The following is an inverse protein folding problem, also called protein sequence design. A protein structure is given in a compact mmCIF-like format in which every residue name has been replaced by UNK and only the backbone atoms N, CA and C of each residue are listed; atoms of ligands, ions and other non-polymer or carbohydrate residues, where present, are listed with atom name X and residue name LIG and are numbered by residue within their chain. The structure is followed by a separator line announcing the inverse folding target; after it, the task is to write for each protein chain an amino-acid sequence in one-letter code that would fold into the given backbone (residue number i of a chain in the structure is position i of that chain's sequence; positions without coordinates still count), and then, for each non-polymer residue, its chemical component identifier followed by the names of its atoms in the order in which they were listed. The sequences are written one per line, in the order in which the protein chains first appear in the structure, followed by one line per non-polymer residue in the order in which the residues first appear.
data_IF_286607463627
#
_entry.id   IF_286607463627
#
_cell.length_a   1.000
_cell.length_b   1.000
_cell.length_c   1.000
_cell.angle_alpha   90.00
_cell.angle_beta   90.00
_cell.angle_gamma   90.00
#
_symmetry.space_group_name_H-M   'P 1'
#
loop_
_entity.id
_entity.type
_entity.pdbx_description
1 polymer ?
#
# COMPACT_ATOMS: atom_id res chain seq x y z
N UNK A 1 -6.57 25.92 11.38
CA UNK A 1 -6.53 24.60 11.92
C UNK A 1 -4.98 24.51 11.90
N UNK A 2 -4.73 23.75 12.91
CA UNK A 2 -2.38 23.27 12.73
C UNK A 2 -3.28 22.18 11.65
N UNK A 3 -2.03 21.67 10.51
CA UNK A 3 -2.27 20.59 10.05
C UNK A 3 -1.48 19.45 11.31
N UNK A 4 -2.21 18.05 10.59
CA UNK A 4 -1.83 17.13 11.82
C UNK A 4 0.02 16.57 11.27
N UNK A 5 0.39 16.66 12.69
CA UNK A 5 2.51 16.10 12.53
C UNK A 5 2.24 14.62 12.24
N UNK A 6 3.10 14.68 11.48
CA UNK A 6 3.45 13.13 11.13
C UNK A 6 5.45 12.84 11.67
N UNK A 7 5.36 12.21 12.80
CA UNK A 7 6.77 11.55 13.02
C UNK A 7 7.40 10.54 12.22
N UNK A 8 8.74 10.83 11.97
CA UNK A 8 9.26 9.74 10.90
C UNK A 8 10.40 9.26 12.02
N UNK A 9 10.17 8.15 12.53
CA UNK A 9 11.31 7.87 13.43
C UNK A 9 12.33 7.21 12.74
N UNK A 10 13.90 7.53 12.98
CA UNK A 10 15.07 6.69 11.94
C UNK A 10 15.74 5.81 13.29
N UNK A 11 15.89 4.86 12.79
CA UNK A 11 16.71 3.53 13.94
C UNK A 11 17.82 3.82 13.39
N UNK A 12 19.03 4.01 14.08
CA UNK A 12 20.05 4.35 14.01
C UNK A 12 20.80 3.17 13.31
N UNK A 13 21.87 3.77 12.57
CA UNK A 13 22.51 2.38 11.47
C UNK A 13 22.64 2.80 10.06
N UNK A 14 23.81 2.10 9.38
CA UNK A 14 23.57 2.51 7.69
C UNK A 14 22.13 1.85 7.40
N UNK A 15 21.29 2.73 6.53
CA UNK A 15 20.17 2.41 5.79
C UNK A 15 20.08 1.44 4.69
N UNK A 16 19.75 0.88 3.82
CA UNK A 16 20.40 -0.21 2.61
C UNK A 16 19.34 1.23 1.77
N UNK A 17 20.34 0.98 0.59
CA UNK A 17 19.73 2.10 -0.87
C UNK A 17 18.11 2.26 -1.28
N UNK A 18 17.52 0.56 -0.74
CA UNK A 18 16.44 0.33 -0.97
C UNK A 18 15.70 1.65 0.14
N UNK A 19 16.21 1.37 1.47
CA UNK A 19 15.12 2.08 2.49
C UNK A 19 14.97 3.56 1.81
N UNK A 20 15.96 4.36 1.29
CA UNK A 20 15.51 5.63 0.63
C UNK A 20 14.19 5.43 -0.09
N UNK A 21 13.98 4.73 -0.62
CA UNK A 21 12.38 4.54 -1.27
C UNK A 21 11.47 4.90 -0.14
N UNK A 22 11.11 4.58 1.21
CA UNK A 22 10.36 4.61 1.75
C UNK A 22 10.42 6.00 2.72
N UNK A 23 11.68 6.36 2.61
CA UNK A 23 12.38 7.80 2.89
C UNK A 23 11.59 8.82 2.08
N UNK A 24 11.58 8.70 1.27
CA UNK A 24 11.10 9.37 -0.42
C UNK A 24 9.31 9.60 -0.56
N UNK A 25 8.95 8.39 -0.44
CA UNK A 25 7.64 8.16 -0.34
C UNK A 25 6.69 9.29 0.97
N UNK A 26 7.38 8.92 2.06
CA UNK A 26 7.06 9.73 3.42
C UNK A 26 6.98 11.10 3.24
N UNK A 27 8.47 11.86 3.07
CA UNK A 27 9.18 12.94 2.57
C UNK A 27 7.66 13.31 1.39
N UNK A 28 7.63 12.66 0.14
CA UNK A 28 6.78 13.27 -1.10
C UNK A 28 5.46 13.68 -0.60
N UNK A 29 4.86 12.53 0.69
CA UNK A 29 3.50 12.71 0.95
C UNK A 29 3.19 13.82 2.01
N UNK A 30 3.79 13.42 3.11
CA UNK A 30 3.43 14.42 4.30
C UNK A 30 4.81 15.40 4.30
N UNK A 31 6.14 15.65 3.33
CA UNK A 31 6.51 16.48 4.06
C UNK A 31 6.74 17.49 2.79
N UNK A 32 5.62 17.66 1.73
CA UNK A 32 5.72 18.15 0.66
C UNK A 32 4.27 18.97 0.60
N UNK A 33 3.97 20.37 1.31
CA UNK A 33 2.71 21.02 1.12
C UNK A 33 2.01 21.12 0.17
N UNK A 34 0.89 20.61 -0.03
CA UNK A 34 -0.48 20.43 -0.81
C UNK A 34 -1.68 21.28 -0.77
N UNK A 35 -1.30 23.00 -0.51
CA UNK A 35 -2.27 23.65 -0.45
C UNK A 35 -3.34 23.94 -1.19
N UNK A 36 -3.82 23.70 -2.81
CA UNK A 36 -4.76 22.76 -3.46
C UNK A 36 -5.15 21.65 -3.89
N UNK A 37 -4.78 20.50 -2.78
CA UNK A 37 -5.38 19.32 -1.99
C UNK A 37 -6.33 19.55 -1.09
N UNK A 38 -5.82 20.52 0.22
CA UNK A 38 -6.80 20.65 1.05
C UNK A 38 -6.10 22.15 1.71
N UNK A 39 -6.82 22.34 2.86
CA UNK A 39 -6.46 24.16 3.54
C UNK A 39 -5.81 23.72 4.42
N UNK A 40 -5.46 22.46 4.62
CA UNK A 40 -4.62 22.30 5.95
C UNK A 40 -3.58 20.66 5.66
N UNK A 41 -2.27 20.72 5.40
CA UNK A 41 -1.65 19.76 5.33
C UNK A 41 -0.91 19.30 6.31
N UNK A 42 -0.01 17.93 6.06
CA UNK A 42 0.66 17.28 7.21
C UNK A 42 1.85 18.59 7.53
N UNK A 43 2.19 18.16 8.68
CA UNK A 43 3.78 18.70 8.93
C UNK A 43 4.72 17.42 9.05
N UNK A 44 5.88 17.18 8.20
CA UNK A 44 6.71 16.11 8.63
C UNK A 44 7.57 15.99 9.21
N UNK A 45 7.71 15.60 10.46
CA UNK A 45 9.68 15.60 11.23
C UNK A 45 10.40 14.81 11.53
N UNK A 46 11.41 14.71 10.74
CA UNK A 46 12.25 13.43 10.64
C UNK A 46 13.32 13.62 12.40
N UNK A 47 13.26 12.31 13.05
CA UNK A 47 13.17 12.36 14.03
C UNK A 47 14.54 11.22 14.22
N UNK A 48 15.46 11.49 15.49
CA UNK A 48 16.32 10.10 15.59
C UNK A 48 16.76 10.28 17.19
N UNK A 49 17.39 8.85 17.58
CA UNK A 49 17.77 9.41 18.71
C UNK A 49 18.86 10.50 19.23
N UNK A 50 19.58 10.10 18.59
CA UNK A 50 20.65 11.79 18.12
C UNK A 50 20.95 12.26 17.26
N UNK A 51 19.66 13.07 17.23
CA UNK A 51 20.14 14.18 15.86
C UNK A 51 21.38 14.98 15.87
N UNK A 52 21.96 15.26 17.09
CA UNK A 52 22.74 16.17 16.87
C UNK A 52 24.26 15.59 16.90
N UNK A 53 24.59 14.02 16.91
CA UNK A 53 25.36 13.74 16.96
C UNK A 53 26.25 12.80 15.84
N UNK A 54 24.93 12.84 14.65
CA UNK A 54 26.17 12.44 13.53
C UNK A 54 24.57 11.99 12.22
N UNK A 55 25.28 12.68 10.93
CA UNK A 55 24.73 12.09 9.43
C UNK A 55 24.50 10.26 9.45
N UNK A 56 23.68 9.39 9.16
CA UNK A 56 23.51 8.37 8.64
C UNK A 56 23.46 8.11 7.40
N UNK A 57 24.59 7.47 7.15
CA UNK A 57 24.78 7.43 5.63
C UNK A 57 23.82 6.70 5.06
N UNK A 58 23.02 6.62 4.06
CA UNK A 58 22.09 6.11 3.17
C UNK A 58 22.78 5.29 1.80
N UNK A 59 23.59 5.15 2.11
CA UNK A 59 24.32 4.66 0.94
C UNK A 59 24.54 6.07 -0.27
N UNK A 60 25.42 5.41 -1.01
CA UNK A 60 26.31 6.05 -2.75
C UNK A 60 26.72 7.61 -2.23
N UNK A 61 27.56 7.74 -0.67
CA UNK A 61 27.84 9.00 -0.27
C UNK A 61 27.06 9.59 0.18
N UNK A 62 25.79 9.69 0.47
CA UNK A 62 24.82 10.10 0.90
C UNK A 62 24.43 10.14 2.24
N UNK A 63 24.10 11.06 3.06
CA UNK A 63 24.00 11.01 4.18
C UNK A 63 22.55 11.70 4.58
N UNK A 64 21.66 11.28 5.55
CA UNK A 64 20.47 11.65 5.80
C UNK A 64 20.90 12.30 7.62
N UNK A 65 20.69 14.04 8.01
CA UNK A 65 20.72 14.54 8.87
C UNK A 65 19.27 14.93 9.50
N UNK A 66 19.00 14.23 10.82
CA UNK A 66 17.55 14.14 10.88
C UNK A 66 17.62 15.58 12.08
N UNK A 67 16.53 16.57 11.99
CA UNK A 67 17.27 17.67 12.70
C UNK A 67 16.04 17.60 13.95
N UNK A 68 15.30 16.25 14.71
CA UNK A 68 14.60 16.46 15.35
C UNK A 68 14.72 15.40 16.50
N UNK A 69 15.02 15.30 17.73
CA UNK A 69 15.02 14.41 18.36
C UNK A 69 13.50 13.50 19.01
N UNK A 70 13.80 12.36 19.62
CA UNK A 70 12.77 11.73 19.99
C UNK A 70 11.93 12.24 20.79
N UNK A 71 11.35 13.11 21.29
CA UNK A 71 10.75 13.87 22.07
C UNK A 71 9.41 14.33 21.26
N UNK A 72 9.76 14.59 20.17
CA UNK A 72 9.10 15.12 18.79
C UNK A 72 7.87 14.07 18.43
N UNK A 73 8.15 12.79 19.17
CA UNK A 73 6.79 11.76 18.92
C UNK A 73 5.91 11.69 19.29
N UNK A 74 6.08 11.81 20.98
CA UNK A 74 4.96 12.55 21.80
C UNK A 74 4.36 13.60 20.93
N UNK A 75 4.82 14.71 20.45
CA UNK A 75 3.50 14.71 20.20
C UNK A 75 2.77 15.22 18.36
N UNK A 76 3.64 13.74 18.40
CA UNK A 76 2.89 13.41 16.32
C UNK A 76 1.53 12.94 16.53
N UNK A 77 0.67 13.23 15.90
CA UNK A 77 -0.66 12.58 15.73
C UNK A 77 -0.18 10.65 15.05
N UNK A 78 0.37 11.04 13.98
CA UNK A 78 1.63 9.62 13.80
C UNK A 78 2.66 10.04 13.46
N UNK A 79 3.01 8.39 14.11
CA UNK A 79 4.80 7.72 13.91
C UNK A 79 4.55 6.66 13.09
N UNK A 80 5.46 7.29 11.87
CA UNK A 80 6.07 6.43 11.16
C UNK A 80 7.80 5.66 11.32
N UNK A 81 7.86 4.45 11.39
CA UNK A 81 8.82 3.98 11.43
C UNK A 81 8.98 3.46 10.00
N UNK A 82 10.37 3.41 9.36
CA UNK A 82 10.62 2.63 8.18
C UNK A 82 11.67 1.96 8.54
N UNK A 83 12.10 1.55 7.56
CA UNK A 83 12.89 0.09 7.59
C UNK A 83 14.40 0.20 8.73
N UNK A 84 14.40 -0.91 9.20
CA UNK A 84 15.50 -1.00 10.40
C UNK A 84 16.64 -1.53 9.25
N UNK A 85 17.63 -1.06 10.38
CA UNK A 85 19.16 -1.74 9.74
C UNK A 85 19.01 -3.23 9.90
N UNK A 86 19.59 -3.80 9.13
CA UNK A 86 19.82 -5.65 8.63
C UNK A 86 20.17 -6.12 10.32
N UNK A 87 21.62 -5.90 11.00
CA UNK A 87 21.90 -6.31 12.00
C UNK A 87 20.76 -6.16 13.12
N UNK A 88 19.88 -4.93 13.28
CA UNK A 88 18.58 -4.89 13.90
C UNK A 88 17.60 -5.75 13.73
N UNK A 89 17.33 -5.73 12.53
CA UNK A 89 16.15 -6.54 12.37
C UNK A 89 16.61 -8.30 12.48
N UNK A 90 18.43 -8.80 12.33
CA UNK A 90 18.70 -10.28 12.65
C UNK A 90 18.41 -10.10 14.02
N UNK A 91 18.43 -9.49 15.12
CA UNK A 91 19.01 -9.11 16.74
C UNK A 91 20.34 -9.18 17.27
N UNK A 92 21.34 -9.26 15.69
CA UNK A 92 22.85 -9.14 16.48
C UNK A 92 22.81 -7.85 16.77
N UNK A 93 22.12 -6.47 16.51
CA UNK A 93 22.16 -5.28 17.71
C UNK A 93 21.00 -5.11 18.25
N UNK A 94 20.86 -4.74 19.63
CA UNK A 94 19.36 -4.19 19.63
C UNK A 94 19.13 -3.11 19.65
N UNK A 95 18.20 -2.80 18.87
CA UNK A 95 17.43 -1.22 18.97
C UNK A 95 17.74 -0.36 20.48
N UNK A 96 18.08 0.56 20.33
CA UNK A 96 18.19 1.61 21.20
C UNK A 96 16.62 1.59 22.47
N UNK A 97 17.18 1.47 23.39
CA UNK A 97 16.06 1.65 24.46
C UNK A 97 15.17 2.92 24.26
N UNK A 98 15.84 4.19 24.13
CA UNK A 98 15.41 5.38 23.85
C UNK A 98 14.45 5.25 22.77
N UNK A 99 14.24 4.80 21.75
CA UNK A 99 13.58 4.69 20.72
C UNK A 99 12.46 4.11 20.82
N UNK A 100 12.25 2.90 21.69
CA UNK A 100 11.51 1.79 21.85
C UNK A 100 10.95 2.58 22.77
N UNK A 101 10.95 3.20 23.75
CA UNK A 101 10.59 3.77 25.19
C UNK A 101 9.36 4.99 24.34
N UNK A 102 10.44 5.74 23.72
CA UNK A 102 9.78 6.53 22.97
C UNK A 102 8.81 6.36 22.10
N UNK A 103 8.50 5.00 20.87
CA UNK A 103 7.40 4.57 20.34
C UNK A 103 6.47 4.20 21.52
N UNK A 104 6.33 3.49 22.39
CA UNK A 104 5.51 2.98 23.59
C UNK A 104 5.02 4.16 23.99
N UNK A 105 5.56 5.72 24.79
CA UNK A 105 4.92 6.41 25.33
C UNK A 105 3.98 7.51 24.27
N UNK A 106 4.60 7.28 22.79
CA UNK A 106 3.82 7.81 21.44
C UNK A 106 2.66 7.01 21.17
N UNK A 107 2.41 6.02 21.50
CA UNK A 107 1.26 5.21 21.38
C UNK A 107 0.39 5.31 22.41
N UNK A 108 1.05 5.42 23.41
CA UNK A 108 0.32 5.32 25.08
C UNK A 108 -0.66 6.73 25.07
N UNK A 109 0.05 7.78 24.12
CA UNK A 109 -0.81 9.22 24.13
C UNK A 109 -1.44 8.96 23.19
N UNK A 110 -1.90 8.05 22.34
CA UNK A 110 -2.88 8.16 21.31
C UNK A 110 -2.46 8.05 19.78
N UNK A 111 -0.95 8.62 19.87
CA UNK A 111 -0.32 8.36 18.08
C UNK A 111 -0.63 7.38 17.36
N UNK A 112 -0.78 7.34 16.48
CA UNK A 112 -1.42 6.61 15.33
C UNK A 112 0.05 5.92 15.23
N UNK A 113 0.72 4.62 15.17
CA UNK A 113 1.94 4.15 14.67
C UNK A 113 1.93 3.28 12.93
N UNK A 114 2.67 3.53 12.56
CA UNK A 114 3.11 3.16 11.27
C UNK A 114 4.20 2.49 10.79
N UNK A 115 4.45 1.07 10.67
CA UNK A 115 5.47 0.45 10.69
C UNK A 115 5.47 -0.12 8.93
N UNK A 116 6.76 0.63 8.06
CA UNK A 116 7.06 0.73 6.95
C UNK A 116 7.83 -0.88 6.53
N UNK A 117 8.20 -1.63 5.81
CA UNK A 117 8.38 -2.99 5.62
C UNK A 117 9.51 -3.49 7.13
N UNK A 118 10.60 -3.19 7.44
CA UNK A 118 11.37 -4.01 8.26
C UNK A 118 11.12 -3.01 10.04
N UNK A 119 10.40 -1.80 9.81
CA UNK A 119 10.22 -0.89 10.25
C UNK A 119 9.11 -1.89 11.63
N UNK A 120 8.67 -2.74 11.31
CA UNK A 120 7.65 -3.41 12.20
C UNK A 120 8.90 -4.49 13.10
N UNK A 121 9.85 -4.73 13.21
CA UNK A 121 10.61 -5.43 14.14
C UNK A 121 10.65 -4.20 15.31
N UNK A 122 10.74 -3.11 14.89
CA UNK A 122 10.87 -1.70 15.94
C UNK A 122 9.74 -1.95 16.74
N UNK A 123 8.41 -1.99 16.28
CA UNK A 123 7.39 -2.24 16.98
C UNK A 123 7.07 -3.21 17.76
N UNK A 124 7.19 -4.40 17.43
CA UNK A 124 7.25 -5.82 17.68
C UNK A 124 8.11 -5.68 19.37
N UNK A 125 10.11 -5.06 18.87
CA UNK A 125 10.97 -4.75 20.01
C UNK A 125 10.27 -4.20 21.05
N UNK A 126 9.23 -3.34 20.99
CA UNK A 126 8.93 -2.27 21.97
C UNK A 126 7.60 -3.13 22.55
N UNK A 127 7.21 -4.26 21.89
CA UNK A 127 6.26 -4.89 22.54
C UNK A 127 5.14 -4.31 22.50
N UNK A 128 4.35 -3.37 20.94
CA UNK A 128 3.21 -3.07 20.44
C UNK A 128 2.65 -3.90 19.74
N UNK A 129 3.24 -4.57 19.86
CA UNK A 129 2.21 -5.41 18.37
C UNK A 129 1.48 -7.14 18.91
N UNK A 130 2.15 -7.25 20.53
CA UNK A 130 1.71 -8.91 20.88
C UNK A 130 0.15 -9.00 20.71
N UNK A 131 -0.06 -9.94 19.82
CA UNK A 131 -1.23 -10.79 19.49
C UNK A 131 -1.61 -10.03 18.24
N UNK A 132 -1.27 -9.13 17.72
CA UNK A 132 -1.69 -8.37 16.36
C UNK A 132 -1.11 -9.36 15.49
N UNK A 133 -2.69 -9.29 14.27
CA UNK A 133 -1.71 -9.31 12.89
C UNK A 133 -1.48 -7.94 12.43
N UNK A 134 -0.27 -8.77 11.85
CA UNK A 134 0.84 -8.22 10.90
C UNK A 134 1.42 -8.18 9.79
N UNK A 135 1.92 -7.14 9.13
CA UNK A 135 2.15 -7.50 7.38
C UNK A 135 3.52 -7.01 7.58
N UNK A 136 4.74 -7.48 7.06
CA UNK A 136 6.40 -7.29 6.79
C UNK A 136 6.62 -7.28 5.11
N UNK A 137 7.73 -7.60 4.76
CA UNK A 137 8.05 -7.94 3.18
C UNK A 137 8.17 -9.19 3.39
N UNK A 138 7.87 -10.02 2.43
CA UNK A 138 7.71 -11.16 2.34
C UNK A 138 9.44 -11.92 2.78
N UNK A 139 9.81 -11.54 2.00
CA UNK A 139 11.56 -12.18 2.28
C UNK A 139 11.69 -12.48 3.89
N UNK A 140 11.16 -11.44 4.65
CA UNK A 140 11.59 -11.40 6.55
C UNK A 140 10.28 -11.96 7.38
N UNK A 141 9.36 -12.27 6.66
CA UNK A 141 7.99 -12.50 7.19
C UNK A 141 8.42 -14.54 7.87
N UNK A 142 8.99 -14.82 7.70
CA UNK A 142 9.65 -16.29 8.50
C UNK A 142 10.60 -15.78 9.43
N UNK A 143 11.55 -14.38 9.23
CA UNK A 143 12.35 -13.90 10.38
C UNK A 143 11.26 -13.40 11.67
N UNK A 144 10.57 -12.76 11.10
CA UNK A 144 9.64 -11.91 12.11
C UNK A 144 8.76 -13.46 12.91
N UNK A 145 8.42 -13.99 12.18
CA UNK A 145 7.97 -15.06 13.11
C UNK A 145 8.12 -15.59 13.66
N UNK A 146 9.52 -15.86 13.80
CA UNK A 146 10.60 -16.87 15.04
C UNK A 146 11.02 -16.04 15.76
N UNK A 147 11.05 -14.71 16.02
CA UNK A 147 11.48 -13.79 16.75
C UNK A 147 10.62 -13.61 17.71
N UNK A 148 9.29 -13.42 17.32
CA UNK A 148 8.21 -12.86 17.64
C UNK A 148 6.83 -14.02 17.63
N UNK A 149 7.10 -15.13 18.20
CA UNK A 149 5.82 -16.11 17.80
C UNK A 149 4.67 -15.56 18.32
N UNK A 150 4.01 -14.84 19.19
CA UNK A 150 3.65 -13.96 19.43
C UNK A 150 2.14 -13.28 18.50
N UNK A 151 3.13 -13.07 17.36
CA UNK A 151 2.60 -12.02 16.61
C UNK A 151 2.05 -13.05 15.48
N UNK A 152 0.81 -12.76 14.80
CA UNK A 152 0.30 -13.38 13.54
C UNK A 152 0.77 -12.82 12.31
N UNK A 153 2.08 -13.08 11.62
CA UNK A 153 2.51 -12.64 10.33
C UNK A 153 2.01 -12.99 9.15
N UNK A 154 1.44 -11.97 8.57
CA UNK A 154 0.35 -11.93 7.10
C UNK A 154 1.19 -11.32 5.86
N UNK A 155 1.87 -12.50 5.35
CA UNK A 155 2.70 -12.23 4.14
C UNK A 155 1.98 -11.76 2.83
N UNK A 156 0.44 -12.54 3.13
CA UNK A 156 0.02 -12.67 1.51
C UNK A 156 -0.75 -11.20 1.36
N UNK A 157 -0.42 -10.26 2.24
CA UNK A 157 -0.92 -8.74 1.78
C UNK A 157 -0.12 -7.71 1.74
N UNK A 158 -0.57 -6.38 1.13
CA UNK A 158 -0.07 -5.31 1.03
C UNK A 158 0.54 -4.17 2.32
N UNK A 159 -0.69 -4.29 3.20
CA UNK A 159 -0.90 -3.56 4.22
C UNK A 159 -2.10 -3.96 4.91
N UNK A 160 -2.04 -4.10 6.48
CA UNK A 160 -3.01 -3.93 7.54
C UNK A 160 -3.06 -2.73 7.95
N UNK A 161 -4.18 -2.35 7.96
CA UNK A 161 -4.76 -1.75 9.27
C UNK A 161 -5.58 -2.09 10.42
N UNK A 162 -4.99 -1.77 11.70
CA UNK A 162 -5.64 -2.35 12.89
C UNK A 162 -6.15 -0.72 14.08
N UNK A 163 -6.11 0.09 13.64
CA UNK A 163 -7.27 1.15 13.96
C UNK A 163 -5.56 2.14 14.24
N UNK A 164 -5.37 1.75 14.98
CA UNK A 164 -3.99 2.66 16.04
C UNK A 164 -2.71 1.93 15.10
N UNK A 165 -2.67 0.75 15.12
CA UNK A 165 -1.63 0.15 14.71
C UNK A 165 -1.75 0.31 12.84
N UNK A 166 -0.88 0.41 12.10
CA UNK A 166 -1.04 -0.13 10.81
C UNK A 166 0.57 -0.76 10.14
N UNK A 167 0.79 -1.52 9.63
CA UNK A 167 1.99 -2.25 8.84
C UNK A 167 1.92 -2.92 7.33
N UNK A 168 2.95 -2.51 6.80
CA UNK A 168 3.17 -2.42 5.67
C UNK A 168 4.23 -3.41 4.68
N UNK A 169 4.11 -3.99 3.80
CA UNK A 169 5.48 -4.93 3.33
C UNK A 169 6.52 -4.16 2.72
N UNK A 170 6.16 -2.67 2.57
CA UNK A 170 7.53 -1.97 2.35
C UNK A 170 7.22 -1.51 0.66
N UNK A 171 8.65 -1.11 0.70
CA UNK A 171 8.46 -0.61 -1.20
C UNK A 171 6.82 -0.09 -1.26
N UNK A 172 6.67 -0.26 -2.74
CA UNK A 172 5.84 0.45 -3.55
C UNK A 172 4.26 0.32 -2.27
N UNK A 173 4.83 -0.64 -1.46
CA UNK A 173 3.39 -1.01 -0.59
C UNK A 173 3.00 -0.02 0.48
N UNK A 174 4.54 0.58 0.63
CA UNK A 174 4.62 1.67 1.51
C UNK A 174 3.97 2.60 0.94
N UNK A 175 3.98 3.10 -0.16
CA UNK A 175 3.38 4.19 -0.86
C UNK A 175 1.37 4.13 -0.81
N UNK A 176 0.52 2.94 -1.08
CA UNK A 176 -0.13 2.27 -0.87
C UNK A 176 -0.77 2.16 1.09
N UNK A 177 0.07 2.31 1.74
CA UNK A 177 -0.50 2.80 3.05
C UNK A 177 -0.16 4.04 3.16
N UNK A 178 0.50 4.58 2.81
CA UNK A 178 0.51 6.26 2.99
C UNK A 178 -0.82 6.87 2.29
N UNK A 179 -0.65 6.29 1.01
CA UNK A 179 -1.78 7.11 0.58
C UNK A 179 -3.27 6.62 1.28
N UNK A 180 -3.20 5.41 2.05
CA UNK A 180 -4.65 5.18 3.27
C UNK A 180 -4.44 6.19 3.93
N UNK A 181 -3.30 6.34 4.35
CA UNK A 181 -3.48 7.34 5.59
C UNK A 181 -4.18 9.10 5.01
N UNK A 182 -3.83 9.23 4.02
CA UNK A 182 -4.35 10.61 3.49
C UNK A 182 -5.57 10.48 3.12
N UNK A 183 -6.00 8.82 2.67
CA UNK A 183 -7.51 8.77 2.13
C UNK A 183 -8.22 8.81 3.85
N UNK A 184 -8.20 7.84 5.50
CA UNK A 184 -8.76 8.42 6.53
C UNK A 184 -8.73 9.49 6.76
N UNK A 185 -7.52 10.28 6.31
CA UNK A 185 -7.65 11.45 7.45
C UNK A 185 -8.29 12.72 6.61
N UNK A 186 -7.99 12.90 4.93
CA UNK A 186 -8.49 14.03 4.18
C UNK A 186 -9.29 13.39 3.11
N UNK A 187 -9.64 11.87 3.17
CA UNK A 187 -11.12 11.80 2.23
C UNK A 187 -10.41 11.17 0.98
N UNK A 188 -11.40 10.63 0.44
CA UNK A 188 -11.12 10.14 -1.16
C UNK A 188 -10.60 10.56 -2.07
N UNK A 189 -10.93 11.84 -2.25
CA UNK A 189 -10.86 12.57 -3.40
C UNK A 189 -9.39 13.59 -3.21
N UNK A 190 -9.32 13.75 -1.78
CA UNK A 190 -7.75 14.47 -1.78
C UNK A 190 -6.66 13.50 -1.78
N UNK A 191 -7.14 11.83 -1.81
CA UNK A 191 -5.96 10.52 -1.71
C UNK A 191 -5.59 10.50 -3.56
N UNK A 192 -7.01 10.28 -4.12
CA UNK A 192 -6.89 10.04 -5.01
C UNK A 192 -6.13 11.25 -6.37
N UNK A 193 -6.56 12.60 -5.67
CA UNK A 193 -5.76 13.38 -6.47
C UNK A 193 -4.26 14.12 -6.24
N UNK A 194 -3.90 13.39 -5.02
CA UNK A 194 -2.56 13.35 -4.76
C UNK A 194 -1.57 12.30 -5.36
N UNK A 195 -2.78 11.22 -5.24
CA UNK A 195 -2.18 9.86 -6.17
C UNK A 195 -1.87 9.82 -8.03
N UNK A 196 -3.05 10.68 -8.76
CA UNK A 196 -2.34 11.53 -9.92
C UNK A 196 -1.32 12.00 -9.74
N UNK A 197 -0.51 13.18 -9.02
CA UNK A 197 0.34 13.60 -9.29
C UNK A 197 1.28 13.07 -9.05
N UNK A 198 1.24 12.04 -8.14
CA UNK A 198 1.94 11.07 -8.06
C UNK A 198 2.52 10.14 -8.89
N UNK A 199 2.01 9.73 -10.12
CA UNK A 199 1.40 9.13 -11.58
C UNK A 199 1.46 7.47 -11.17
N UNK A 200 0.75 7.66 -10.11
CA UNK A 200 0.27 6.04 -9.97
C UNK A 200 -1.44 6.14 -9.51
N UNK A 201 -1.33 4.34 -9.36
CA UNK A 201 -3.38 3.99 -9.39
C UNK A 201 -4.07 4.74 -7.97
N UNK A 202 -4.99 5.00 -8.15
CA UNK A 202 -5.22 5.94 -6.93
C UNK A 202 -5.43 5.24 -5.82
N UNK A 203 -5.77 3.83 -5.43
CA UNK A 203 -6.17 2.95 -4.48
C UNK A 203 -5.55 1.44 -4.86
N UNK A 204 -4.59 0.90 -4.27
CA UNK A 204 -4.38 -0.74 -3.98
C UNK A 204 -4.74 -0.77 -2.61
N UNK A 205 -5.51 -2.19 -3.00
CA UNK A 205 -6.32 -2.44 -1.26
C UNK A 205 -5.39 -3.04 -0.57
N UNK A 206 -4.99 -3.41 0.51
CA UNK A 206 -4.11 -3.42 1.63
C UNK A 206 -4.01 -5.05 1.37
N UNK A 207 -5.30 -5.78 1.66
CA UNK A 207 -5.27 -7.61 0.81
C UNK A 207 -5.22 -7.69 -0.55
N UNK A 208 -4.21 -7.10 -0.80
CA UNK A 208 -3.97 -7.45 -2.67
C UNK A 208 -2.64 -8.20 -1.61
N UNK A 209 -2.06 -9.27 -2.60
CA UNK A 209 -0.95 -10.29 -2.17
C UNK A 209 0.16 -9.57 -3.04
N UNK A 210 1.39 -9.49 -1.93
CA UNK A 210 2.51 -9.32 -2.53
C UNK A 210 2.80 -10.15 -3.87
N UNK A 211 4.35 -9.46 -4.08
CA UNK A 211 4.71 -10.76 -5.18
C UNK A 211 5.72 -11.34 -4.51
N UNK A 212 5.05 -12.48 -3.85
CA UNK A 212 6.16 -13.41 -3.17
C UNK A 212 6.86 -14.32 -4.20
N UNK A 213 8.20 -14.33 -4.07
CA UNK A 213 9.06 -15.15 -5.61
C UNK A 213 9.08 -16.66 -4.10
N UNK A 214 7.89 -17.32 -4.26
CA UNK A 214 8.05 -18.63 -3.90
C UNK A 214 8.89 -19.39 -5.00
N UNK A 215 9.98 -19.73 -4.31
CA UNK A 215 10.56 -20.61 -5.57
C UNK A 215 9.76 -21.79 -5.49
N UNK A 216 9.26 -21.92 -7.10
CA UNK A 216 7.99 -22.67 -7.59
C UNK A 216 9.71 -23.59 -8.47
N UNK A 217 9.89 -25.08 -7.86
CA UNK A 217 10.48 -25.70 -8.30
C UNK A 217 10.52 -25.53 -10.15
N UNK A 218 10.89 -24.93 -11.22
CA UNK A 218 10.64 -24.30 -12.52
C UNK A 218 10.91 -25.64 -13.18
N UNK A 219 9.65 -26.18 -12.98
CA UNK A 219 8.85 -27.12 -14.63
C UNK A 219 8.71 -26.12 -15.25
N UNK A 220 9.48 -26.42 -16.46
CA UNK A 220 9.31 -25.28 -17.41
C UNK A 220 8.08 -24.99 -18.55
N UNK A 221 7.09 -26.71 -17.35
CA UNK A 221 5.73 -26.64 -17.72
C UNK A 221 4.78 -25.71 -16.75
N UNK A 222 5.08 -24.98 -16.12
CA UNK A 222 4.32 -24.36 -15.30
C UNK A 222 4.09 -22.93 -15.44
N UNK A 223 4.44 -22.56 -16.85
CA UNK A 223 3.85 -20.96 -16.68
C UNK A 223 2.37 -20.91 -17.24
N UNK A 224 2.07 -19.91 -16.25
CA UNK A 224 0.79 -19.76 -15.97
C UNK A 224 0.70 -18.54 -17.34
N UNK A 225 1.93 -17.66 -17.53
CA UNK A 225 2.08 -16.65 -18.23
C UNK A 225 1.21 -16.38 -19.58
N UNK A 226 1.22 -17.31 -20.42
CA UNK A 226 0.30 -17.70 -21.74
C UNK A 226 -0.93 -16.80 -21.55
N UNK A 227 -1.49 -18.30 -20.60
CA UNK A 227 -2.95 -18.13 -20.06
C UNK A 227 -3.41 -17.13 -19.47
N UNK A 228 -3.30 -16.29 -18.72
CA UNK A 228 -3.57 -15.12 -18.21
C UNK A 228 -3.35 -14.04 -18.85
N UNK A 229 -2.12 -14.16 -19.79
CA UNK A 229 -1.95 -13.02 -20.70
C UNK A 229 -3.25 -12.70 -21.58
N UNK A 230 -3.60 -14.30 -21.97
CA UNK A 230 -4.45 -14.04 -23.10
C UNK A 230 -5.62 -13.96 -22.40
N UNK A 231 -6.26 -14.58 -21.39
CA UNK A 231 -7.26 -13.82 -20.22
C UNK A 231 -7.80 -12.47 -20.39
N UNK A 232 -6.66 -11.77 -19.83
CA UNK A 232 -6.36 -10.37 -19.83
C UNK A 232 -6.85 -9.41 -21.10
N UNK A 233 -6.18 -10.09 -22.86
CA UNK A 233 -6.81 -9.85 -23.42
C UNK A 233 -8.15 -9.85 -24.41
N UNK A 234 -8.80 -11.15 -23.52
CA UNK A 234 -10.52 -11.43 -23.59
C UNK A 234 -11.47 -11.00 -22.70
N UNK A 235 -11.20 -10.19 -21.63
CA UNK A 235 -12.15 -9.48 -20.48
C UNK A 235 -13.52 -9.41 -20.90
N UNK A 236 -13.49 -9.10 -22.06
CA UNK A 236 -15.32 -9.02 -22.26
C UNK A 236 -16.19 -10.62 -22.45
N UNK A 237 -14.99 -11.57 -22.61
CA UNK A 237 -15.87 -12.72 -23.11
C UNK A 237 -16.38 -13.69 -21.62
N UNK A 238 -17.19 -14.42 -21.64
CA UNK A 238 -17.49 -15.36 -20.85
C UNK A 238 -16.34 -16.47 -20.06
N UNK A 239 -15.60 -15.53 -19.42
CA UNK A 239 -14.13 -16.86 -18.80
C UNK A 239 -14.63 -16.94 -17.32
N UNK A 240 -14.34 -18.33 -17.55
CA UNK A 240 -14.75 -19.24 -16.59
C UNK A 240 -13.49 -20.13 -15.93
N UNK A 241 -13.34 -20.25 -14.76
CA UNK A 241 -12.12 -21.05 -14.16
C UNK A 241 -12.04 -22.29 -15.28
N UNK A 242 -12.50 -23.04 -15.22
CA UNK A 242 -12.74 -24.40 -16.39
C UNK A 242 -11.72 -23.74 -17.11
N UNK A 243 -12.63 -23.12 -18.17
CA UNK A 243 -11.67 -22.35 -19.81
C UNK A 243 -10.38 -22.13 -19.56
N UNK A 244 -10.45 -21.40 -18.07
CA UNK A 244 -8.67 -21.15 -18.38
C UNK A 244 -7.99 -22.40 -17.50
N UNK A 245 -8.40 -23.32 -16.96
CA UNK A 245 -7.56 -24.67 -16.52
C UNK A 245 -7.63 -25.24 -17.75
N UNK A 246 -8.41 -25.27 -19.19
CA UNK A 246 -8.55 -26.59 -19.82
C UNK A 246 -6.97 -25.85 -20.76
N UNK A 247 -7.26 -24.70 -21.16
CA UNK A 247 -6.52 -23.70 -21.81
C UNK A 247 -4.82 -23.94 -21.26
N UNK A 248 -4.97 -23.86 -20.28
CA UNK A 248 -3.57 -24.05 -19.28
C UNK A 248 -2.66 -25.67 -19.61
N UNK A 249 -3.89 -26.64 -19.72
CA UNK A 249 -3.84 -28.00 -20.20
C UNK A 249 -3.58 -28.33 -18.62
N UNK A 250 -4.64 -27.95 -17.92
CA UNK A 250 -4.72 -28.32 -15.88
C UNK A 250 -6.25 -28.77 -16.09
N UNK A 251 -6.32 -29.19 -14.72
CA UNK A 251 -7.41 -29.69 -14.01
C UNK A 251 -7.96 -28.41 -13.67
N UNK A 252 -8.87 -27.77 -13.02
CA UNK A 252 -9.09 -26.68 -12.38
C UNK A 252 -8.43 -27.03 -11.03
N UNK A 253 -8.66 -27.49 -9.89
CA UNK A 253 -8.07 -27.87 -9.01
C UNK A 253 -6.79 -27.58 -9.35
N UNK A 254 -6.04 -28.00 -10.03
CA UNK A 254 -4.17 -27.81 -10.25
C UNK A 254 -4.02 -26.39 -10.85
N UNK A 255 -4.97 -25.51 -11.64
CA UNK A 255 -4.75 -24.56 -12.13
C UNK A 255 -5.10 -23.51 -10.77
N UNK A 256 -5.98 -23.65 -9.72
CA UNK A 256 -6.40 -22.83 -8.63
C UNK A 256 -5.09 -23.31 -7.82
N UNK A 257 -4.60 -23.91 -7.18
CA UNK A 257 -3.57 -24.05 -6.58
C UNK A 257 -2.05 -23.80 -6.96
N UNK A 258 -1.73 -23.50 -8.53
CA UNK A 258 -0.93 -23.10 -9.20
C UNK A 258 -1.11 -21.60 -8.73
N UNK A 259 -2.26 -21.10 -9.31
CA UNK A 259 -2.45 -19.71 -9.48
C UNK A 259 -2.71 -19.20 -8.17
N UNK A 260 -2.89 -19.83 -7.23
CA UNK A 260 -2.96 -19.37 -5.68
C UNK A 260 -1.64 -19.50 -5.32
N UNK A 261 -0.83 -20.17 -5.60
CA UNK A 261 0.43 -20.18 -5.21
C UNK A 261 1.29 -19.13 -5.79
N UNK A 262 1.33 -18.96 -7.26
CA UNK A 262 2.12 -18.12 -7.70
C UNK A 262 1.68 -16.27 -7.70
N UNK A 263 0.33 -16.11 -7.72
CA UNK A 263 -0.15 -15.13 -7.33
C UNK A 263 -1.05 -14.11 -5.66
N UNK A 264 -0.41 -15.60 -4.95
CA UNK A 264 -1.57 -15.45 -3.63
C UNK A 264 -3.36 -15.24 -3.48
N UNK A 265 -3.83 -15.21 -4.78
CA UNK A 265 -5.40 -14.74 -5.00
C UNK A 265 -5.90 -16.41 -5.52
N UNK A 266 -7.16 -15.95 -5.73
CA UNK A 266 -7.87 -16.97 -6.53
C UNK A 266 -8.21 -17.04 -7.61
N UNK A 267 -8.22 -17.80 -8.83
CA UNK A 267 -8.74 -17.32 -10.12
C UNK A 267 -9.94 -16.48 -10.50
N UNK A 268 -11.15 -16.89 -9.88
CA UNK A 268 -11.98 -15.60 -9.53
C UNK A 268 -11.55 -14.25 -9.27
N UNK A 269 -10.96 -14.11 -7.92
CA UNK A 269 -10.45 -12.96 -8.00
C UNK A 269 -9.49 -12.55 -8.48
N UNK A 270 -8.46 -13.05 -8.88
CA UNK A 270 -7.76 -12.51 -9.63
C UNK A 270 -8.82 -12.12 -11.38
N UNK A 271 -9.25 -12.80 -12.58
CA UNK A 271 -10.43 -12.22 -12.93
C UNK A 271 -11.16 -11.38 -12.82
N UNK A 272 -11.57 -11.19 -11.80
CA UNK A 272 -12.32 -9.61 -11.19
C UNK A 272 -11.30 -8.69 -10.59
N UNK A 273 -10.20 -9.01 -10.46
CA UNK A 273 -9.25 -8.42 -10.20
C UNK A 273 -9.01 -7.06 -11.73
N UNK A 274 -8.97 -8.11 -13.05
CA UNK A 274 -8.43 -7.61 -14.11
C UNK A 274 -9.81 -6.78 -14.96
N UNK A 275 -10.92 -7.55 -14.65
CA UNK A 275 -11.76 -6.71 -14.90
C UNK A 275 -12.05 -5.14 -14.51
N UNK A 276 -12.01 -5.35 -13.25
CA UNK A 276 -12.13 -3.88 -12.08
C UNK A 276 -11.16 -3.09 -12.67
N UNK A 277 -10.18 -3.26 -13.08
CA UNK A 277 -8.85 -2.36 -13.28
C UNK A 277 -8.94 -2.03 -15.29
N UNK A 278 -9.89 -2.72 -15.95
CA UNK A 278 -10.02 -2.54 -17.12
C UNK A 278 -11.35 -1.47 -17.23
N UNK A 279 -12.31 -1.92 -16.28
CA UNK A 279 -12.92 -0.72 -16.30
C UNK A 279 -12.97 0.34 -16.04
N UNK A 280 -12.30 0.75 -14.87
CA UNK A 280 -11.19 1.79 -14.42
C UNK A 280 -10.94 2.95 -15.47
N UNK A 281 -10.12 1.93 -16.41
CA UNK A 281 -9.50 2.39 -17.61
C UNK A 281 -10.52 2.87 -18.61
N UNK A 282 -11.63 2.14 -18.84
CA UNK A 282 -12.48 2.44 -19.35
C UNK A 282 -13.67 3.94 -19.17
N UNK A 283 -13.56 4.13 -17.61
CA UNK A 283 -14.29 4.96 -17.03
C UNK A 283 -13.62 6.55 -17.01
N UNK A 284 -11.95 5.95 -16.84
CA UNK A 284 -11.19 7.28 -17.45
C UNK A 284 -10.88 7.82 -18.86
N UNK A 285 -11.11 7.08 -20.26
CA UNK A 285 -10.31 7.21 -21.13
C UNK A 285 -11.60 7.46 -22.04
N UNK A 286 -12.52 7.04 -21.86
CA UNK A 286 -14.00 6.93 -22.82
C UNK A 286 -15.30 7.45 -22.25
N UNK A 287 -16.11 8.00 -23.07
CA UNK A 287 -17.43 8.55 -22.29
C UNK A 287 -18.74 7.40 -22.36
N UNK A 288 -17.78 5.78 -22.54
CA UNK A 288 -18.85 4.90 -22.34
C UNK A 288 -19.80 4.96 -21.31
N UNK A 289 -21.33 4.61 -21.35
CA UNK A 289 -22.24 4.48 -20.37
C UNK A 289 -21.81 3.00 -18.93
N UNK A 290 -22.31 3.56 -17.97
CA UNK A 290 -21.47 2.53 -17.24
C UNK A 290 -22.03 0.86 -17.30
N UNK A 291 -22.97 0.71 -17.84
CA UNK A 291 -23.74 -0.32 -18.95
C UNK A 291 -23.15 -0.65 -19.98
N UNK A 292 -22.21 0.16 -21.25
CA UNK A 292 -21.16 -0.46 -21.81
C UNK A 292 -20.03 -0.97 -21.07
N UNK A 293 -19.52 0.11 -19.91
CA UNK A 293 -18.31 -0.40 -19.20
C UNK A 293 -18.31 -1.22 -19.08
N UNK A 294 -19.56 -1.87 -18.57
CA UNK A 294 -20.00 -3.39 -17.57
C UNK A 294 -19.90 -3.94 -18.40
N UNK A 295 -20.03 -4.14 -19.72
CA UNK A 295 -20.08 -5.24 -20.80
C UNK A 295 -18.72 -5.31 -21.57
N UNK A 296 -18.27 -4.69 -21.60
CA UNK A 296 -16.77 -4.30 -22.16
C UNK A 296 -15.61 -5.31 -21.32
N UNK A 297 -16.64 -5.00 -19.80
CA UNK A 297 -15.07 -5.04 -18.91
C UNK A 297 -15.61 -6.40 -18.36
N UNK A 298 -16.36 -7.41 -19.22
CA UNK A 298 -16.73 -8.71 -18.55
C UNK A 298 -17.24 -9.00 -17.38
N UNK A 299 -18.35 -7.86 -16.80
CA UNK A 299 -18.90 -7.70 -15.81
C UNK A 299 -20.89 -7.73 -15.68
N UNK A 300 -20.84 -7.93 -17.21
CA UNK A 300 -22.43 -8.00 -17.49
C UNK A 300 -23.37 -7.04 -17.48
N UNK A 301 -23.46 -6.88 -15.90
CA UNK A 301 -24.67 -5.75 -15.82
C UNK A 301 -24.01 -4.34 -15.25
N UNK A 302 -24.38 -3.17 -15.26
CA UNK A 302 -24.13 -2.07 -14.22
C UNK A 302 -23.90 -2.10 -12.99
N UNK A 303 -25.32 -3.06 -12.78
CA UNK A 303 -25.57 -3.23 -10.86
C UNK A 303 -24.46 -4.65 -10.87
N UNK A 304 -23.67 -5.24 -11.33
CA UNK A 304 -22.68 -6.09 -10.60
C UNK A 304 -21.49 -5.31 -10.99
N UNK A 305 -21.09 -4.26 -11.79
CA UNK A 305 -20.29 -3.48 -11.76
C UNK A 305 -20.08 -2.74 -10.66
N UNK A 306 -20.97 -1.59 -10.50
CA UNK A 306 -21.54 -0.80 -9.24
C UNK A 306 -21.46 -1.89 -7.77
N UNK A 307 -21.39 -3.17 -7.97
CA UNK A 307 -21.39 -3.91 -6.34
C UNK A 307 -19.96 -3.62 -6.48
N UNK A 308 -19.30 -4.81 -7.60
CA UNK A 308 -17.93 -5.13 -6.95
C UNK A 308 -16.89 -3.80 -7.30
N UNK A 309 -17.42 -2.82 -8.05
CA UNK A 309 -16.42 -2.01 -8.28
C UNK A 309 -16.15 -0.60 -6.87
N UNK A 310 -17.74 -0.27 -5.90
CA UNK A 310 -17.88 0.11 -4.52
C UNK A 310 -17.05 -0.70 -3.79
N UNK A 311 -17.13 -2.13 -3.98
CA UNK A 311 -16.72 -3.08 -2.46
C UNK A 311 -15.14 -2.87 -2.94
N UNK A 312 -14.60 -2.84 -3.81
CA UNK A 312 -12.99 -3.26 -4.01
C UNK A 312 -12.20 -1.18 -4.37
N UNK A 313 -13.58 -0.09 -4.20
CA UNK A 313 -12.46 0.94 -4.52
C UNK A 313 -13.37 1.95 -3.69
N UNK A 314 -14.57 1.81 -2.90
CA UNK A 314 -15.02 2.38 -1.58
C UNK A 314 -15.81 3.83 -2.74
N UNK A 315 -16.47 3.74 -3.73
CA UNK A 315 -16.97 5.06 -4.70
C UNK A 315 -17.14 4.01 -6.03
N UNK A 316 -18.90 4.99 -6.04
CA UNK A 316 -19.38 4.56 -7.70
C UNK A 316 -18.59 4.38 -8.56
N UNK A 317 -19.03 3.73 -9.80
CA UNK A 317 -18.42 4.00 -11.20
C UNK A 317 -18.64 5.44 -11.69
N UNK A 318 -19.56 5.75 -11.21
CA UNK A 318 -20.14 7.40 -11.78
C UNK A 318 -19.33 8.30 -11.18
N UNK A 319 -19.21 7.89 -9.59
CA UNK A 319 -18.67 9.17 -8.63
C UNK A 319 -16.80 8.98 -9.38
N UNK A 320 -16.24 8.04 -9.71
CA UNK A 320 -15.43 7.86 -10.27
C UNK A 320 -14.92 8.22 -11.26
N UNK A 321 -15.53 8.36 -12.63
CA UNK A 321 -15.90 9.08 -13.58
C UNK A 321 -15.61 10.29 -13.51
N UNK A 322 -16.61 10.94 -13.33
CA UNK A 322 -16.94 12.39 -12.81
C UNK A 322 -15.47 12.81 -11.68
N UNK A 323 -14.67 11.96 -11.08
CA UNK A 323 -13.56 12.38 -10.45
C UNK A 323 -11.99 12.26 -11.21
N UNK A 324 -12.07 11.60 -12.57
CA UNK A 324 -11.56 11.09 -13.36
C UNK A 324 -10.99 11.05 -14.62
N UNK A 325 -12.22 10.73 -15.42
CA UNK A 325 -12.58 11.35 -16.60
C UNK A 325 -11.41 12.41 -17.42
N UNK A 326 -10.97 12.04 -17.93
CA UNK A 326 -10.07 13.52 -19.18
C UNK A 326 -11.37 14.53 -19.47
N UNK A 327 -10.87 15.11 -18.65
CA UNK A 327 -11.37 16.94 -19.56
C UNK A 327 -10.70 17.20 -20.24
N UNK A 328 -11.17 17.42 -21.38
CA UNK A 328 -10.19 18.24 -22.66
C UNK A 328 -10.32 19.25 -22.19
N UNK A 329 -9.14 20.58 -22.66
CA UNK A 329 -8.78 22.09 -22.04
C UNK A 329 -9.86 22.28 -22.70
N UNK A 330 -10.73 23.45 -22.43
CA UNK A 330 -11.33 23.81 -23.02
C UNK A 330 -12.90 24.17 -22.56
N UNK A 331 -13.23 23.27 -21.96
CA UNK A 331 -14.89 22.97 -21.78
C UNK A 331 -15.40 23.48 -20.57
N UNK A 332 -16.14 24.99 -20.52
CA UNK A 332 -16.50 25.81 -19.25
C UNK A 332 -17.28 24.55 -18.67
N UNK A 333 -17.25 25.35 -17.49
CA UNK A 333 -18.60 24.62 -16.13
C UNK A 333 -20.03 24.17 -16.99
N UNK A 334 -20.64 23.42 -16.95
CA UNK A 334 -21.74 23.98 -17.57
C UNK A 334 -22.74 24.13 -15.37
N UNK A 335 -23.03 25.17 -15.67
CA UNK A 335 -23.93 25.69 -14.71
C UNK A 335 -24.70 24.77 -14.50
N UNK A 336 -25.26 24.51 -13.34
CA UNK A 336 -26.44 23.83 -12.77
C UNK A 336 -27.34 24.59 -12.62
N UNK A 337 -28.50 24.82 -13.55
CA UNK A 337 -29.55 25.76 -13.30
C UNK A 337 -30.05 25.30 -11.73
N UNK A 338 -29.92 26.68 -11.16
CA UNK A 338 -30.72 26.29 -9.76
C UNK A 338 -32.34 26.84 -10.16
N UNK A 339 -32.98 26.29 -9.93
CA UNK A 339 -34.78 26.37 -9.04
C UNK A 339 -35.22 25.25 -8.74
#
# INVERSE_FOLDING_TARGET
MTGRTVAMAIAPGALHPWDLYELGVVAAIFGTPQPDLADSWYTLRVCAVAPDQGEQSIGFGAFLRPEHGLAELLAADTVIVPSVAAHCRTGERALPAELLDALVAAHRRGARLVALCDGVFALAAAGILTGRRVTVHWEHAGLLARRHPDLVVDDSVLYLDDGDVLTSAGMTAALDLCLHLVRRDLGATVANRLARRMVIPPHRSGGQAQYVDRAVPADPRDDLGPVLQWAAAHLDQPLTVDLLAARANMSTRTFHRRLQRAGGVTPKQWLLNQRLAYARSLLESTDLTVEAVARMAGLGTATNLRRHFTTALGVTPADYRRTFARREPGTPPRDGAVA
#
